data_IF_464669490504
#
_entry.id   IF_464669490504
#
_cell.length_a   1.000
_cell.length_b   1.000
_cell.length_c   1.000
_cell.angle_alpha   90.00
_cell.angle_beta   90.00
_cell.angle_gamma   90.00
#
_symmetry.space_group_name_H-M   'P 1'
#
loop_
_entity.id
_entity.type
_entity.pdbx_description
1 polymer ?
#
# COMPACT_ATOMS: atom_id res chain seq x y z
N UNK A 1 -0.96 0.58 4.30
CA UNK A 1 0.50 0.23 3.87
C UNK A 1 1.18 -0.50 4.95
N UNK A 2 1.86 -1.55 4.86
CA UNK A 2 2.69 -2.15 6.13
C UNK A 2 2.34 -1.77 7.18
N UNK A 3 0.53 -2.66 7.64
CA UNK A 3 0.08 -2.95 8.93
C UNK A 3 0.64 -4.17 9.61
N UNK A 4 1.23 -4.90 9.10
CA UNK A 4 2.10 -6.00 9.26
C UNK A 4 3.22 -5.77 10.14
N UNK A 5 3.76 -4.48 10.21
CA UNK A 5 4.62 -3.86 11.34
C UNK A 5 3.92 -3.77 12.92
N UNK A 6 2.92 -3.97 13.08
CA UNK A 6 2.51 -4.48 14.10
C UNK A 6 2.56 -5.77 14.61
N UNK A 7 3.21 -7.01 13.90
CA UNK A 7 3.76 -7.64 14.02
C UNK A 7 5.57 -7.75 15.37
N UNK A 8 6.10 -6.41 15.09
CA UNK A 8 6.64 -5.87 15.70
C UNK A 8 6.83 -5.85 16.70
N UNK A 9 5.61 -6.04 17.34
CA UNK A 9 5.60 -5.71 18.61
C UNK A 9 5.50 -6.83 19.65
N UNK A 10 5.72 -8.28 18.92
CA UNK A 10 6.11 -9.41 19.10
C UNK A 10 7.51 -10.13 19.00
N UNK A 11 8.80 -8.73 18.27
CA UNK A 11 10.17 -9.17 17.83
C UNK A 11 10.73 -7.88 18.73
N UNK A 12 11.76 -8.70 19.81
CA UNK A 12 12.51 -7.80 20.46
C UNK A 12 13.53 -7.93 19.42
N UNK A 13 13.21 -6.57 18.32
CA UNK A 13 14.14 -6.23 17.70
C UNK A 13 14.47 -4.34 17.41
N UNK A 14 15.53 -3.76 18.06
CA UNK A 14 15.02 -2.61 17.79
C UNK A 14 15.92 -1.58 16.85
N UNK A 15 16.88 -2.58 15.53
CA UNK A 15 17.50 -1.64 14.74
C UNK A 15 16.71 -2.16 13.61
N UNK A 16 15.99 -0.72 12.87
CA UNK A 16 15.05 -0.67 11.96
C UNK A 16 14.94 -1.44 10.75
N UNK A 17 16.03 -1.99 10.09
CA UNK A 17 16.47 -2.78 8.57
C UNK A 17 16.42 -4.12 9.23
N UNK A 18 16.37 -4.85 10.46
CA UNK A 18 16.88 -6.32 10.69
C UNK A 18 15.53 -6.41 10.81
N UNK A 19 14.92 -5.66 12.01
CA UNK A 19 13.23 -5.90 12.10
C UNK A 19 12.52 -5.60 10.91
N UNK A 20 12.48 -4.73 9.73
CA UNK A 20 11.79 -5.08 8.52
C UNK A 20 12.10 -6.62 7.85
N UNK A 21 13.45 -7.21 8.08
CA UNK A 21 14.14 -8.26 7.68
C UNK A 21 13.29 -9.05 8.49
N UNK A 22 13.07 -8.90 9.19
CA UNK A 22 12.60 -10.30 10.06
C UNK A 22 10.78 -10.26 9.65
N UNK A 23 10.26 -8.99 9.68
CA UNK A 23 8.69 -9.50 8.94
C UNK A 23 8.76 -10.07 7.77
N UNK A 24 10.00 -10.01 6.77
CA UNK A 24 9.92 -10.89 5.69
C UNK A 24 9.56 -12.50 5.72
N UNK A 25 9.71 -12.58 6.73
CA UNK A 25 9.45 -14.41 7.35
C UNK A 25 8.05 -14.58 7.54
N UNK A 26 7.07 -13.65 7.52
CA UNK A 26 5.71 -13.80 7.77
C UNK A 26 4.72 -14.07 6.15
N UNK A 27 5.82 -13.89 5.15
CA UNK A 27 4.98 -13.35 4.05
C UNK A 27 4.38 -14.74 3.43
N UNK A 28 4.61 -15.98 3.99
CA UNK A 28 3.91 -17.13 3.27
C UNK A 28 2.84 -17.09 4.03
N UNK A 29 2.86 -16.56 5.60
CA UNK A 29 1.55 -16.49 6.45
C UNK A 29 0.44 -15.71 5.93
N UNK A 30 1.32 -14.33 5.43
CA UNK A 30 0.21 -13.20 4.86
C UNK A 30 -0.42 -13.36 3.74
N UNK A 31 0.47 -14.26 2.75
CA UNK A 31 -0.16 -14.74 1.46
C UNK A 31 -1.41 -15.91 1.96
N UNK A 32 -1.37 -16.43 2.55
CA UNK A 32 -2.31 -17.86 2.82
C UNK A 32 -3.29 -17.09 3.61
N UNK A 33 -3.15 -16.60 4.40
CA UNK A 33 -4.40 -15.99 5.34
C UNK A 33 -5.10 -14.88 4.50
N UNK A 34 -4.81 -14.32 3.37
CA UNK A 34 -5.63 -13.17 2.95
C UNK A 34 -5.99 -14.00 1.68
N UNK A 35 -5.80 -15.10 1.26
CA UNK A 35 -6.28 -15.47 0.07
C UNK A 35 -7.53 -16.51 0.95
N UNK A 36 -7.25 -16.92 1.79
CA UNK A 36 -8.45 -17.78 2.08
C UNK A 36 -9.36 -16.45 2.63
N UNK A 37 -8.89 -15.30 2.95
CA UNK A 37 -10.26 -14.94 3.42
C UNK A 37 -11.22 -14.50 2.32
N UNK A 38 -10.64 -13.99 1.36
CA UNK A 38 -10.80 -13.68 0.03
C UNK A 38 -12.08 -14.76 -0.56
N UNK A 39 -11.64 -16.09 -0.96
CA UNK A 39 -11.79 -17.15 -1.15
C UNK A 39 -13.36 -16.99 -0.32
N UNK A 40 -12.89 -17.48 0.90
CA UNK A 40 -14.15 -18.04 2.25
C UNK A 40 -15.31 -17.08 2.07
N UNK A 41 -14.74 -15.39 1.92
CA UNK A 41 -15.76 -14.55 2.19
C UNK A 41 -16.51 -14.01 0.62
N UNK A 42 -15.83 -14.57 -0.69
CA UNK A 42 -15.95 -14.37 -2.08
C UNK A 42 -15.69 -12.69 -1.95
N UNK A 43 -14.59 -12.32 -1.47
CA UNK A 43 -14.60 -10.54 -1.74
C UNK A 43 -13.22 -10.51 -2.19
N UNK A 44 -12.91 -9.43 -3.51
CA UNK A 44 -11.31 -9.39 -3.35
C UNK A 44 -10.50 -8.51 -3.00
N UNK A 45 -9.77 -9.02 -2.30
CA UNK A 45 -9.27 -7.41 -1.13
C UNK A 45 -7.98 -7.13 -1.62
N UNK A 46 -7.47 -5.71 -1.19
CA UNK A 46 -6.01 -4.99 -1.19
C UNK A 46 -5.62 -5.34 -0.03
N UNK A 47 -4.94 -6.60 0.14
CA UNK A 47 -3.81 -6.60 1.50
C UNK A 47 -3.29 -5.72 2.49
N UNK A 48 -3.45 -3.95 1.83
CA UNK A 48 -2.64 -3.51 2.04
C UNK A 48 -1.14 -3.74 1.76
N UNK A 49 -0.14 -3.40 2.11
CA UNK A 49 1.45 -3.91 1.72
C UNK A 49 2.39 -4.67 2.80
N UNK A 50 3.34 -4.88 2.37
CA UNK A 50 3.67 -6.23 3.06
C UNK A 50 5.40 -5.80 2.55
N UNK A 51 6.57 -6.38 3.69
CA UNK A 51 7.87 -6.32 2.64
C UNK A 51 8.27 -7.65 2.99
N UNK A 52 8.40 -8.05 1.48
CA UNK A 52 9.27 -9.15 0.91
C UNK A 52 10.84 -8.96 0.80
N UNK A 53 11.05 -10.62 0.74
CA UNK A 53 12.48 -10.42 0.36
C UNK A 53 12.33 -10.96 -0.80
N UNK A 54 13.38 -10.68 -2.26
CA UNK A 54 13.07 -11.19 -3.36
C UNK A 54 13.96 -10.91 -4.01
N UNK A 55 15.17 -12.24 -4.18
CA UNK A 55 16.37 -11.89 -5.05
C UNK A 55 17.20 -11.13 -4.14
N UNK A 56 17.45 -11.10 -2.81
CA UNK A 56 18.64 -10.55 -2.13
C UNK A 56 17.98 -9.07 -2.06
N UNK A 57 16.50 -8.85 -2.21
CA UNK A 57 16.28 -7.55 -2.47
C UNK A 57 15.12 -7.28 -0.94
N UNK A 58 14.96 -6.31 -0.66
CA UNK A 58 13.47 -6.02 0.18
C UNK A 58 13.04 -5.18 -0.68
N UNK A 59 11.54 -5.25 -0.47
CA UNK A 59 10.43 -4.32 -1.19
C UNK A 59 9.30 -4.56 -0.37
N UNK A 60 8.76 -3.37 -0.61
CA UNK A 60 6.82 -3.01 -0.62
C UNK A 60 6.16 -3.14 -1.21
N UNK A 61 5.66 -4.37 -1.19
CA UNK A 61 4.62 -4.86 -2.29
C UNK A 61 2.94 -5.13 -1.58
N UNK A 62 2.19 -4.52 -2.44
CA UNK A 62 0.97 -4.23 -2.19
C UNK A 62 0.22 -5.59 -2.97
N UNK A 63 -0.85 -6.52 -2.51
CA UNK A 63 -1.27 -6.95 -3.03
C UNK A 63 -2.61 -7.35 -3.26
N UNK A 64 -3.03 -7.99 -4.77
CA UNK A 64 -4.78 -7.90 -4.68
C UNK A 64 -4.90 -9.57 -4.53
N UNK A 65 -5.62 -9.75 -3.60
CA UNK A 65 -6.60 -11.53 -3.49
C UNK A 65 -7.29 -11.06 -3.92
N UNK A 66 -7.93 -12.52 -5.22
CA UNK A 66 -8.93 -12.57 -5.75
C UNK A 66 -9.75 -13.60 -4.90
N UNK A 67 -11.00 -13.16 -4.98
CA UNK A 67 -12.26 -14.57 -4.63
C UNK A 67 -12.16 -15.44 -5.19
N UNK A 68 -11.21 -15.94 -6.13
CA UNK A 68 -11.33 -17.19 -6.88
C UNK A 68 -9.78 -17.50 -6.47
N UNK A 69 -9.42 -16.97 -5.45
CA UNK A 69 -7.51 -17.41 -4.47
C UNK A 69 -6.40 -17.01 -5.74
N UNK A 70 -6.84 -16.37 -7.10
CA UNK A 70 -5.55 -15.99 -7.63
C UNK A 70 -5.28 -14.29 -6.72
N UNK A 71 -3.98 -14.59 -7.36
CA UNK A 71 -2.95 -13.14 -6.43
C UNK A 71 -2.61 -12.16 -7.47
N UNK A 72 -2.40 -11.38 -6.96
CA UNK A 72 -1.08 -10.32 -8.01
C UNK A 72 -0.29 -9.26 -7.21
N UNK A 73 0.24 -8.73 -7.80
CA UNK A 73 1.49 -7.78 -7.03
C UNK A 73 1.54 -6.59 -7.84
N UNK A 74 1.41 -5.45 -6.97
CA UNK A 74 2.12 -4.31 -7.25
C UNK A 74 3.20 -3.82 -6.11
N UNK A 75 4.24 -3.85 -6.87
CA UNK A 75 5.61 -2.92 -5.97
C UNK A 75 5.78 -1.51 -5.87
N UNK A 76 6.07 -0.83 -4.43
CA UNK A 76 6.17 0.33 -4.37
C UNK A 76 6.99 1.29 -5.08
N UNK A 77 6.97 2.07 -6.43
CA UNK A 77 7.66 2.70 -6.95
C UNK A 77 8.78 4.01 -6.70
N UNK A 78 7.87 4.67 -5.62
CA UNK A 78 8.81 5.86 -5.28
C UNK A 78 9.05 5.61 -3.40
N UNK A 79 10.03 5.32 -3.75
CA UNK A 79 10.30 5.29 -1.72
C UNK A 79 11.03 6.24 -1.36
N UNK A 80 10.56 6.57 -0.15
CA UNK A 80 10.73 7.69 1.04
C UNK A 80 12.07 7.37 1.23
N UNK A 81 12.65 9.04 1.64
CA UNK A 81 14.17 9.13 2.20
C UNK A 81 14.35 8.29 3.27
N UNK A 82 13.08 8.42 4.19
CA UNK A 82 13.78 7.60 5.54
C UNK A 82 13.37 5.97 5.22
N UNK A 83 12.47 5.40 4.42
CA UNK A 83 12.75 4.02 3.58
C UNK A 83 13.68 3.75 3.28
N UNK A 84 14.77 4.19 2.39
CA UNK A 84 15.65 4.25 1.57
C UNK A 84 16.96 4.06 2.70
N UNK A 85 17.07 5.23 3.87
CA UNK A 85 17.90 5.44 4.64
C UNK A 85 18.02 4.24 5.89
N UNK A 86 17.02 3.86 5.99
CA UNK A 86 17.01 3.36 7.82
C UNK A 86 16.18 1.95 6.98
N UNK A 87 15.80 1.35 6.18
CA UNK A 87 15.08 0.53 5.70
C UNK A 87 15.51 0.14 4.83
N UNK A 88 16.06 0.42 3.70
CA UNK A 88 17.23 -0.53 3.09
C UNK A 88 15.86 -1.34 1.39
N UNK A 89 15.15 -0.32 1.61
CA UNK A 89 13.65 -0.62 0.81
C UNK A 89 14.21 -0.40 -0.95
N UNK A 90 14.07 -1.69 -1.59
CA UNK A 90 14.11 -1.04 -3.50
C UNK A 90 12.85 -0.55 -3.86
N UNK A 91 12.89 -0.41 -5.03
CA UNK A 91 11.68 0.18 -5.62
C UNK A 91 11.47 -1.27 -6.64
N UNK A 92 10.13 -0.81 -7.46
CA UNK A 92 9.56 -1.31 -8.38
C UNK A 92 10.00 -0.32 -9.57
N UNK A 93 9.72 -1.15 -10.57
CA UNK A 93 9.79 -0.56 -12.20
C UNK A 93 8.42 -0.36 -12.86
N UNK A 94 7.44 -0.54 -12.88
CA UNK A 94 6.17 -0.90 -13.28
C UNK A 94 4.64 -0.27 -12.63
N UNK A 95 4.09 0.81 -13.15
CA UNK A 95 2.58 0.68 -12.73
C UNK A 95 1.23 -0.93 -13.53
N UNK A 96 1.19 -1.31 -12.81
CA UNK A 96 0.23 -2.13 -13.01
C UNK A 96 -1.35 -1.87 -12.75
N UNK A 97 -1.88 -2.24 -13.54
CA UNK A 97 -3.60 -2.28 -13.83
C UNK A 97 -4.09 -3.83 -13.62
N UNK A 98 -4.91 -4.18 -12.83
CA UNK A 98 -5.84 -5.11 -12.71
C UNK A 98 -6.82 -5.18 -13.25
N UNK A 99 -7.49 -5.98 -13.92
CA UNK A 99 -8.62 -6.64 -14.24
C UNK A 99 -9.31 -7.38 -13.21
N UNK A 100 -10.58 -6.63 -12.85
CA UNK A 100 -10.85 -7.67 -11.66
C UNK A 100 -12.43 -7.51 -11.99
N UNK A 101 -13.21 -8.10 -11.44
CA UNK A 101 -14.86 -8.43 -11.42
C UNK A 101 -15.90 -7.08 -11.40
N UNK A 102 -15.16 -6.60 -10.81
CA UNK A 102 -15.54 -4.68 -10.11
C UNK A 102 -15.28 -4.39 -10.86
N UNK A 103 -14.40 -3.99 -11.73
CA UNK A 103 -14.20 -3.00 -12.59
C UNK A 103 -11.94 -3.18 -12.63
N UNK A 104 -11.66 -2.23 -13.66
CA UNK A 104 -10.17 -2.17 -13.55
C UNK A 104 -9.68 -0.91 -12.17
N UNK A 105 -8.73 -1.63 -11.74
CA UNK A 105 -7.62 -1.13 -10.71
C UNK A 105 -6.53 -0.99 -10.80
N UNK A 106 -6.02 -0.12 -10.15
CA UNK A 106 -4.56 0.39 -10.05
C UNK A 106 -4.45 0.71 -8.38
N UNK A 107 -2.70 0.09 -7.94
CA UNK A 107 -3.14 0.37 -6.49
C UNK A 107 -1.45 1.09 -6.57
N UNK A 108 -1.90 2.10 -5.91
CA UNK A 108 -0.36 3.01 -5.78
C UNK A 108 -0.25 3.22 -3.75
N UNK A 109 1.22 2.84 -3.73
CA UNK A 109 1.47 2.60 -2.28
C UNK A 109 2.15 3.83 -1.71
N UNK A 110 0.91 4.38 -0.85
CA UNK A 110 0.76 5.73 0.31
C UNK A 110 1.95 6.90 -0.37
N UNK A 111 3.82 7.10 -0.49
CA UNK A 111 3.85 7.95 -1.59
C UNK A 111 3.62 8.02 -3.42
N UNK A 112 3.52 6.82 -3.50
CA UNK A 112 3.21 6.84 -5.13
C UNK A 112 2.04 8.12 -5.49
N UNK A 113 1.18 8.22 -4.53
CA UNK A 113 -0.35 8.73 -5.03
C UNK A 113 0.79 10.16 -4.87
N UNK A 114 1.47 10.88 -4.36
CA UNK A 114 2.15 12.12 -4.52
C UNK A 114 2.54 12.87 -5.71
N UNK A 115 3.07 11.63 -6.40
CA UNK A 115 3.29 11.82 -8.23
C UNK A 115 2.08 11.68 -9.37
N UNK A 116 1.60 12.91 -9.78
CA UNK A 116 0.48 12.49 -10.68
C UNK A 116 0.75 11.91 -11.76
N UNK A 117 2.20 11.59 -12.47
CA UNK A 117 2.07 10.87 -13.39
C UNK A 117 1.62 8.95 -13.50
N UNK A 118 2.01 8.50 -12.27
CA UNK A 118 1.43 7.18 -11.79
C UNK A 118 -0.18 7.13 -11.93
N UNK A 119 -1.03 8.00 -11.75
CA UNK A 119 -2.36 7.95 -11.72
C UNK A 119 -2.66 7.86 -13.42
N UNK A 120 -1.77 8.81 -13.88
CA UNK A 120 -2.25 9.05 -15.25
C UNK A 120 -1.71 8.44 -15.76
N UNK A 121 -0.41 7.69 -15.87
CA UNK A 121 -0.41 6.34 -16.87
C UNK A 121 -1.33 5.18 -16.40
N UNK A 122 -2.04 4.85 -15.15
CA UNK A 122 -2.92 3.83 -14.94
C UNK A 122 -4.15 3.94 -15.34
N UNK A 123 -4.69 5.84 -15.39
CA UNK A 123 -5.85 6.09 -16.15
C UNK A 123 -5.78 5.25 -17.46
N UNK A 124 -5.26 5.68 -18.42
CA UNK A 124 -4.82 5.94 -19.47
C UNK A 124 -4.76 4.08 -20.01
N UNK A 125 -4.00 3.50 -18.99
CA UNK A 125 -4.18 1.37 -19.35
C UNK A 125 -5.57 1.84 -18.94
N UNK A 126 -5.91 1.99 -18.37
CA UNK A 126 -8.09 2.06 -18.03
C UNK A 126 -8.30 1.91 -16.22
N UNK A 127 -7.90 1.88 -15.66
CA UNK A 127 -7.77 1.65 -14.06
C UNK A 127 -9.08 3.53 -14.21
N UNK A 128 -10.28 2.19 -13.34
CA UNK A 128 -11.09 4.15 -12.96
C UNK A 128 -11.15 3.61 -11.28
N UNK A 129 -10.60 2.96 -10.63
CA UNK A 129 -10.50 2.83 -9.78
C UNK A 129 -8.70 2.48 -8.99
N UNK A 130 -8.44 3.66 -7.96
CA UNK A 130 -6.78 3.63 -7.54
C UNK A 130 -7.13 3.68 -5.88
N UNK A 131 -6.64 2.85 -5.34
CA UNK A 131 -6.05 1.93 -3.80
C UNK A 131 -4.84 2.55 -3.68
N UNK A 132 -5.38 3.07 -2.39
CA UNK A 132 -3.74 3.41 -2.04
C UNK A 132 -3.69 3.32 -0.53
N UNK A 133 -3.32 2.05 -0.13
CA UNK A 133 -2.95 1.66 1.44
C UNK A 133 -1.36 2.58 1.65
N UNK A 134 -1.83 3.58 2.90
CA UNK A 134 -0.51 4.28 3.11
C UNK A 134 -0.44 4.09 4.53
N UNK A 135 0.61 4.89 4.94
CA UNK A 135 1.31 4.56 6.61
C UNK A 135 1.97 5.88 7.06
N UNK A 136 1.26 6.95 7.86
CA UNK A 136 2.13 8.52 8.24
C UNK A 136 1.68 8.38 9.56
N UNK A 137 2.79 9.42 9.67
CA UNK A 137 3.13 9.30 11.28
C UNK A 137 2.41 10.56 12.04
N UNK A 138 1.82 11.39 11.38
CA UNK A 138 1.26 12.72 11.48
C UNK A 138 0.42 12.93 10.69
N UNK A 139 -0.25 14.26 11.03
CA UNK A 139 -1.51 14.84 10.42
C UNK A 139 -1.12 15.27 8.97
N UNK A 140 0.42 16.01 8.93
CA UNK A 140 0.98 16.82 8.03
C UNK A 140 1.15 15.92 6.88
N UNK A 141 1.80 14.33 7.02
CA UNK A 141 2.03 13.07 6.13
C UNK A 141 0.37 12.61 5.32
N UNK A 142 -0.64 12.61 6.50
CA UNK A 142 -1.51 12.45 6.12
C UNK A 142 -2.71 13.02 5.36
N UNK A 143 -2.38 14.20 5.18
CA UNK A 143 -2.94 15.43 4.45
C UNK A 143 -2.51 15.58 3.46
N UNK A 144 -1.30 15.56 3.13
CA UNK A 144 -0.39 15.42 1.89
C UNK A 144 -1.05 13.90 0.84
N UNK A 145 -0.99 12.48 1.93
CA UNK A 145 -1.67 11.71 0.89
C UNK A 145 -3.51 11.96 0.45
N UNK A 146 -3.83 12.55 1.76
CA UNK A 146 -5.72 12.70 1.12
C UNK A 146 -5.49 13.73 0.30
N UNK A 147 -4.87 14.83 0.39
CA UNK A 147 -4.98 15.96 -1.01
C UNK A 147 -4.88 15.62 -2.55
N UNK A 148 -3.52 15.02 -2.20
CA UNK A 148 -2.85 14.10 -3.65
C UNK A 148 -3.80 13.23 -4.45
N UNK A 149 -4.57 12.42 -3.20
CA UNK A 149 -5.69 11.24 -3.76
C UNK A 149 -7.20 12.02 -3.95
N UNK A 150 -7.13 13.19 -3.63
CA UNK A 150 -8.60 13.91 -3.94
C UNK A 150 -8.11 14.62 -5.59
N UNK A 151 -6.85 15.16 -5.78
CA UNK A 151 -6.71 15.68 -6.82
C UNK A 151 -6.78 14.93 -7.87
N UNK A 152 -6.07 13.37 -7.31
CA UNK A 152 -5.91 12.48 -8.88
C UNK A 152 -7.49 12.00 -9.21
N UNK A 153 -8.45 11.91 -8.16
CA UNK A 153 -9.83 11.96 -8.60
C UNK A 153 -10.29 12.57 -9.24
N UNK A 154 -10.28 13.70 -9.27
CA UNK A 154 -10.64 14.98 -9.98
C UNK A 154 -9.98 15.11 -11.45
N UNK A 155 -8.41 15.06 -11.19
CA UNK A 155 -7.85 15.13 -12.62
C UNK A 155 -8.25 14.28 -13.34
N UNK A 156 -8.76 12.78 -13.15
CA UNK A 156 -8.57 11.65 -14.17
C UNK A 156 -9.97 11.12 -14.23
N UNK A 157 -10.61 11.88 -13.44
CA UNK A 157 -12.28 11.37 -13.02
C UNK A 157 -12.47 9.85 -12.94
N UNK A 158 -11.82 9.81 -12.04
CA UNK A 158 -11.49 8.17 -11.22
C UNK A 158 -11.99 8.21 -10.18
N UNK A 159 -11.81 7.02 -9.43
CA UNK A 159 -12.28 6.95 -7.72
C UNK A 159 -11.31 6.81 -7.31
N UNK A 160 -10.78 7.31 -6.21
CA UNK A 160 -9.39 7.44 -5.09
C UNK A 160 -9.55 6.77 -4.24
N UNK A 161 -9.45 5.37 -3.42
CA UNK A 161 -10.21 5.33 -1.93
C UNK A 161 -8.53 5.28 -1.48
N UNK A 162 -8.49 5.92 -0.30
CA UNK A 162 -7.36 5.61 0.67
C UNK A 162 -7.42 4.86 2.37
N UNK A 163 -6.80 3.64 2.62
CA UNK A 163 -6.64 2.96 3.54
C UNK A 163 -5.56 3.43 4.54
N UNK A 164 -5.45 3.83 5.38
CA UNK A 164 -4.45 4.18 6.13
C UNK A 164 -3.82 3.03 7.73
N UNK A 165 -2.78 2.71 8.05
CA UNK A 165 -2.27 2.31 8.85
C UNK A 165 -2.18 3.47 10.48
N UNK A 166 -3.22 2.74 11.19
CA UNK A 166 -3.15 3.48 12.59
C UNK A 166 -2.49 2.66 13.71
N UNK A 167 -2.21 3.61 14.62
CA UNK A 167 -1.30 2.17 15.98
C UNK A 167 0.02 3.33 16.22
N UNK A 168 0.40 2.85 17.44
CA UNK A 168 1.87 3.27 17.87
C UNK A 168 2.71 1.71 18.11
N UNK A 169 4.06 2.04 17.46
CA UNK A 169 5.03 0.75 17.89
C UNK A 169 5.91 1.11 18.79
N UNK A 170 5.90 1.81 19.96
CA UNK A 170 7.53 2.58 20.96
C UNK A 170 8.64 1.84 20.94
N UNK A 171 8.41 0.72 20.29
CA UNK A 171 9.92 0.16 20.51
C UNK A 171 10.61 0.00 19.59
N UNK A 172 10.03 0.58 18.04
CA UNK A 172 10.37 0.37 16.86
C UNK A 172 10.92 2.13 16.64
N UNK A 173 11.90 2.36 16.53
CA UNK A 173 12.24 3.70 15.97
C UNK A 173 11.67 3.76 14.23
N UNK A 174 11.30 5.52 14.31
CA UNK A 174 10.89 5.71 12.95
C UNK A 174 9.81 5.04 12.58
N UNK A 175 8.70 4.09 13.41
CA UNK A 175 7.71 3.68 12.89
C UNK A 175 6.66 3.87 14.10
N UNK A 176 7.16 4.41 14.95
CA UNK A 176 6.34 4.59 16.72
C UNK A 176 5.00 4.97 16.59
N UNK A 177 4.59 6.18 15.88
CA UNK A 177 3.78 6.48 15.60
C UNK A 177 2.82 6.79 14.07
N UNK A 178 1.88 6.27 14.52
CA UNK A 178 1.12 5.94 12.80
C UNK A 178 -0.14 6.62 12.42
N UNK A 179 -0.94 7.78 12.31
CA UNK A 179 -1.79 8.35 12.47
C UNK A 179 -2.55 8.85 10.79
N UNK A 180 -3.96 8.33 10.70
CA UNK A 180 -4.39 7.99 9.17
C UNK A 180 -6.10 8.34 9.65
N UNK A 181 -6.74 8.79 8.67
CA UNK A 181 -7.85 8.82 8.26
C UNK A 181 -8.13 7.78 7.08
N UNK A 182 -9.19 6.66 6.70
CA UNK A 182 -9.26 5.96 5.35
C UNK A 182 -10.60 7.04 4.69
N UNK A 183 -10.71 7.23 2.99
CA UNK A 183 -11.99 7.64 2.71
C UNK A 183 -11.83 7.20 1.15
N UNK A 184 -12.73 7.21 0.63
CA UNK A 184 -13.03 7.17 -1.00
C UNK A 184 -13.48 8.43 -1.68
N UNK A 185 -12.69 8.61 -2.49
CA UNK A 185 -12.94 10.17 -3.25
C UNK A 185 -13.42 9.76 -4.02
N UNK A 186 -14.92 10.26 -4.66
CA UNK A 186 -15.20 10.33 -6.47
C UNK A 186 -14.62 11.54 -7.08
N UNK A 187 -14.64 11.08 -8.34
CA UNK A 187 -14.73 12.03 -9.75
C UNK A 187 -15.85 13.31 -8.85
N UNK A 188 -15.19 14.22 -8.84
CA UNK A 188 -15.82 15.90 -9.01
C UNK A 188 -16.59 15.97 -10.11
N UNK A 189 -17.89 15.91 -10.43
CA UNK A 189 -18.98 16.05 -11.70
C UNK A 189 -19.33 17.73 -11.15
N UNK A 190 -19.72 18.51 -11.95
CA UNK A 190 -20.07 19.77 -11.97
C UNK A 190 -21.94 19.33 -12.09
N UNK A 191 -22.60 18.81 -12.21
CA UNK A 191 -23.97 18.42 -12.76
C UNK A 191 -25.09 18.36 -11.40
#
# INVERSE_FOLDING_TARGET
>A
EIFTTQLMSFLDEKVPSKAIQRLTEYTEDYIELFTELAVKYNVNIIGGSHFVEEGGRTYNIAYLFRRDGTIEKQYKLHITPNERKWWGISRGDSVKVFNTDCGKIAIQICYDIEFPELARIATEQGANIIFTPFCTEDRQGYLRVRYCAQARAVENQIYTVIAGTVGNLPQTENMDIQYAQSAIFAPSDFE
#
